data_IF_751428695598
#
_entry.id   IF_751428695598
#
_cell.length_a   1.000
_cell.length_b   1.000
_cell.length_c   1.000
_cell.angle_alpha   90.00
_cell.angle_beta   90.00
_cell.angle_gamma   90.00
#
_symmetry.space_group_name_H-M   'P 1'
#
loop_
_entity.id
_entity.type
_entity.pdbx_description
1 polymer ?
#
# COMPACT_ATOMS: atom_id res chain seq x y z
N UNK A 1 -42.66 -2.38 -2.67
CA UNK A 1 -40.92 -2.39 -1.77
C UNK A 1 -40.11 -0.91 -2.66
N UNK A 2 -39.46 -0.37 -1.84
CA UNK A 2 -38.24 0.68 -2.59
C UNK A 2 -37.46 0.46 -3.15
N UNK A 3 -36.87 0.47 -4.48
CA UNK A 3 -35.58 -0.42 -4.46
C UNK A 3 -34.29 -0.06 -3.87
N UNK A 4 -33.47 -1.16 -3.61
CA UNK A 4 -32.28 -1.05 -2.73
C UNK A 4 -31.20 0.45 -3.31
N UNK A 5 -30.38 0.68 -2.23
CA UNK A 5 -29.37 1.41 -3.12
C UNK A 5 -28.35 0.24 -3.00
N UNK A 6 -27.28 0.09 -3.81
CA UNK A 6 -26.12 -0.54 -4.12
C UNK A 6 -25.00 -0.04 -3.83
N UNK A 7 -24.06 -0.78 -2.76
CA UNK A 7 -22.85 0.07 -2.84
C UNK A 7 -21.93 -1.40 -3.83
N UNK A 8 -21.28 -1.28 -4.43
CA UNK A 8 -20.04 -2.09 -4.84
C UNK A 8 -18.87 -1.78 -4.01
N UNK A 9 -18.25 -2.48 -2.99
CA UNK A 9 -17.51 -2.24 -2.10
C UNK A 9 -16.32 -2.58 -2.91
N UNK A 10 -14.90 -2.06 -2.46
CA UNK A 10 -14.02 -2.30 -3.36
C UNK A 10 -13.01 -2.21 -2.35
N UNK A 11 -11.86 -0.82 -1.90
CA UNK A 11 -11.26 -0.51 -0.71
C UNK A 11 -11.82 0.92 -0.13
N UNK A 12 -12.69 0.79 0.64
CA UNK A 12 -13.17 1.45 1.37
C UNK A 12 -13.83 1.04 2.41
N UNK A 13 -13.06 -0.16 3.05
CA UNK A 13 -14.05 -0.43 4.50
C UNK A 13 -13.56 0.01 5.74
N UNK A 14 -14.67 1.43 5.80
CA UNK A 14 -14.65 1.95 6.99
C UNK A 14 -16.87 2.38 6.91
N UNK A 15 -17.43 3.10 8.24
CA UNK A 15 -18.27 3.66 7.93
C UNK A 15 -18.11 5.40 7.84
N UNK A 16 -16.81 5.58 8.52
CA UNK A 16 -16.98 7.18 8.65
C UNK A 16 -16.38 7.52 6.78
N UNK A 17 -16.26 8.80 6.84
CA UNK A 17 -15.85 9.24 5.34
C UNK A 17 -16.18 8.45 4.48
N UNK A 18 -17.32 7.65 3.92
CA UNK A 18 -17.34 6.95 2.93
C UNK A 18 -18.51 7.39 1.98
N UNK A 19 -18.70 8.57 1.41
CA UNK A 19 -19.77 9.01 0.31
C UNK A 19 -20.61 8.20 -0.77
N UNK A 20 -19.08 7.35 -0.87
CA UNK A 20 -20.27 5.86 -1.83
C UNK A 20 -21.44 5.55 -1.10
N UNK A 21 -20.45 4.85 0.33
CA UNK A 21 -21.94 4.19 1.59
C UNK A 21 -23.30 5.27 1.26
N UNK A 22 -23.16 6.41 1.90
CA UNK A 22 -23.82 7.73 2.04
C UNK A 22 -24.85 7.87 1.01
N UNK A 23 -24.38 7.54 -0.16
CA UNK A 23 -25.03 7.74 -1.16
C UNK A 23 -25.76 6.55 -1.46
N UNK A 24 -25.50 5.18 -1.36
CA UNK A 24 -26.50 4.18 -1.11
C UNK A 24 -27.45 3.80 -0.50
N UNK A 25 -27.19 4.27 0.98
CA UNK A 25 -27.99 4.66 1.89
C UNK A 25 -29.35 5.97 1.92
N UNK A 26 -28.75 6.39 1.38
CA UNK A 26 -29.88 7.72 0.26
C UNK A 26 -30.54 7.29 -0.41
N UNK A 27 -30.49 6.27 -1.21
CA UNK A 27 -30.84 5.67 -2.33
C UNK A 27 -32.22 4.83 -1.78
N UNK A 28 -32.12 4.70 -0.91
CA UNK A 28 -32.96 3.34 -0.47
C UNK A 28 -32.43 2.32 0.46
N UNK A 29 -33.12 1.13 0.83
CA UNK A 29 -32.25 -0.42 1.44
C UNK A 29 -30.89 -0.45 1.28
N UNK A 30 -29.97 -0.46 2.03
CA UNK A 30 -29.29 -0.92 1.76
C UNK A 30 -28.62 -2.01 1.11
N UNK A 31 -28.04 -1.91 0.11
CA UNK A 31 -26.91 -3.45 -0.06
C UNK A 31 -25.77 -3.41 -0.73
N UNK A 32 -24.81 -4.12 0.34
CA UNK A 32 -23.14 -4.05 0.11
C UNK A 32 -23.12 -5.45 -0.86
N UNK A 33 -22.19 -5.20 -1.64
CA UNK A 33 -21.61 -6.15 -2.47
C UNK A 33 -20.42 -6.12 -2.91
N UNK A 34 -19.58 -7.50 -2.27
CA UNK A 34 -18.14 -7.47 -2.63
C UNK A 34 -17.50 -8.74 -3.84
N UNK A 35 -16.81 -8.36 -4.81
CA UNK A 35 -16.23 -9.55 -5.97
C UNK A 35 -15.06 -9.74 -5.37
N UNK A 36 -15.29 -11.31 -6.00
CA UNK A 36 -13.68 -12.28 -5.77
C UNK A 36 -13.58 -12.26 -7.49
N UNK A 37 -13.02 -11.57 -8.10
CA UNK A 37 -13.03 -11.35 -9.64
C UNK A 37 -11.42 -11.10 -9.66
N UNK A 38 -11.07 -11.46 -11.39
CA UNK A 38 -9.55 -11.31 -11.47
C UNK A 38 -8.88 -10.27 -10.75
N UNK A 39 -9.29 -9.01 -10.82
CA UNK A 39 -8.84 -8.39 -10.31
C UNK A 39 -8.37 -8.19 -8.64
N UNK A 40 -8.79 -9.06 -8.14
CA UNK A 40 -8.88 -9.22 -6.66
C UNK A 40 -8.01 -10.56 -6.21
N UNK A 41 -7.75 -11.14 -7.68
CA UNK A 41 -7.28 -12.57 -7.16
C UNK A 41 -6.05 -11.73 -7.57
N UNK A 42 -5.86 -11.00 -8.59
CA UNK A 42 -4.34 -10.72 -9.23
C UNK A 42 -3.13 -9.78 -8.05
N UNK A 43 -4.07 -9.30 -6.94
CA UNK A 43 -3.20 -9.10 -5.82
C UNK A 43 -2.45 -10.01 -5.25
N UNK A 44 -1.16 -9.68 -4.86
CA UNK A 44 -0.29 -10.74 -4.09
C UNK A 44 -0.88 -11.16 -2.93
N UNK A 45 -0.31 -12.18 -2.45
CA UNK A 45 -0.81 -13.19 -1.20
C UNK A 45 -1.35 -12.85 0.22
N UNK A 46 -0.11 -11.79 -0.04
CA UNK A 46 -0.12 -10.98 1.65
C UNK A 46 -1.33 -9.91 1.55
N UNK A 47 -1.77 -8.74 0.49
CA UNK A 47 -2.77 -8.19 0.02
C UNK A 47 -3.67 -8.90 0.05
N UNK A 48 -3.95 -10.03 -0.46
CA UNK A 48 -5.32 -11.09 -0.53
C UNK A 48 -5.65 -11.08 1.00
N UNK A 49 -4.93 -11.73 1.61
CA UNK A 49 -4.80 -12.02 3.02
C UNK A 49 -5.14 -11.12 3.77
N UNK A 50 -4.44 -9.69 3.66
CA UNK A 50 -5.29 -8.55 4.50
C UNK A 50 -6.36 -7.78 3.79
N UNK A 51 -7.34 -8.04 2.59
CA UNK A 51 -7.74 -7.55 2.00
C UNK A 51 -9.33 -8.37 3.07
N UNK A 52 -8.70 -9.88 3.41
CA UNK A 52 -9.79 -10.99 3.77
C UNK A 52 -10.43 -10.41 5.20
N UNK A 53 -9.38 -9.91 5.70
CA UNK A 53 -9.62 -9.66 7.02
C UNK A 53 -10.15 -8.12 7.26
N UNK A 54 -9.59 -7.38 6.69
CA UNK A 54 -10.91 -5.97 6.64
C UNK A 54 -12.31 -6.21 6.29
N UNK A 55 -12.37 -7.15 5.00
CA UNK A 55 -13.72 -7.53 4.73
C UNK A 55 -14.53 -7.89 5.62
N UNK A 56 -13.76 -8.95 6.75
CA UNK A 56 -14.44 -9.58 7.67
C UNK A 56 -14.84 -8.77 8.99
N UNK A 57 -13.94 -7.76 9.27
CA UNK A 57 -14.42 -6.82 10.25
C UNK A 57 -14.95 -5.71 9.85
N UNK A 58 -15.35 -5.49 8.67
CA UNK A 58 -16.17 -4.38 8.01
C UNK A 58 -17.42 -5.37 8.05
N UNK A 59 -17.48 -6.24 7.55
CA UNK A 59 -18.79 -6.98 7.78
C UNK A 59 -19.89 -6.67 9.14
N UNK A 60 -18.19 -7.13 10.49
CA UNK A 60 -19.24 -7.46 11.65
C UNK A 60 -19.82 -6.15 11.85
N UNK A 61 -19.00 -4.72 11.52
CA UNK A 61 -19.23 -3.30 11.92
C UNK A 61 -20.47 -3.04 11.43
N UNK A 62 -20.89 -3.55 10.11
CA UNK A 62 -22.01 -3.50 8.93
C UNK A 62 -23.06 -4.12 9.89
N UNK A 63 -22.92 -5.27 10.37
CA UNK A 63 -24.21 -5.89 10.84
C UNK A 63 -24.48 -5.74 12.23
N UNK A 64 -24.09 -4.60 12.57
CA UNK A 64 -24.20 -4.04 13.93
C UNK A 64 -25.18 -3.16 13.56
N UNK A 65 -24.51 -2.27 12.25
CA UNK A 65 -25.79 -0.94 11.91
C UNK A 65 -26.91 -1.52 11.12
N UNK A 66 -26.89 -2.81 10.88
CA UNK A 66 -27.87 -2.91 10.05
C UNK A 66 -29.51 -4.19 10.52
N UNK A 67 -28.76 -4.27 11.94
CA UNK A 67 -29.37 -5.42 12.57
C UNK A 67 -29.45 -6.81 12.27
N UNK A 68 -27.89 -7.14 11.45
CA UNK A 68 -28.05 -8.65 11.01
C UNK A 68 -27.57 -8.71 9.65
N UNK A 69 -27.66 -7.88 8.63
CA UNK A 69 -27.36 -8.03 7.43
C UNK A 69 -25.98 -7.39 7.35
N UNK A 70 -25.01 -8.36 6.52
CA UNK A 70 -23.45 -7.95 6.07
C UNK A 70 -23.71 -7.46 4.49
N UNK A 71 -22.48 -7.84 4.41
CA UNK A 71 -21.63 -7.55 2.90
C UNK A 71 -21.95 -9.00 2.44
N UNK A 72 -22.38 -8.89 0.94
CA UNK A 72 -23.06 -9.83 0.27
C UNK A 72 -21.23 -10.18 -0.45
N UNK A 73 -21.16 -11.68 -0.65
CA UNK A 73 -19.79 -11.82 -1.07
C UNK A 73 -20.45 -13.13 -2.65
N UNK A 74 -19.77 -11.99 -3.87
CA UNK A 74 -20.05 -12.85 -5.01
C UNK A 74 -18.62 -13.26 -5.65
N UNK A 75 -18.84 -14.29 -6.38
CA UNK A 75 -17.17 -14.73 -6.99
C UNK A 75 -17.78 -14.47 -8.44
N UNK A 76 -17.07 -13.85 -9.32
CA UNK A 76 -16.87 -14.14 -11.21
C UNK A 76 -16.96 -11.99 -11.29
N UNK A 77 -17.21 -11.79 -12.07
CA UNK A 77 -16.65 -10.47 -12.77
C UNK A 77 -18.04 -9.38 -12.48
N UNK A 78 -17.53 -8.54 -11.51
CA UNK A 78 -18.93 -7.73 -11.33
C UNK A 78 -19.86 -7.09 -12.78
N UNK A 79 -18.88 -6.93 -13.79
CA UNK A 79 -19.63 -6.70 -14.79
C UNK A 79 -20.77 -7.21 -15.43
N UNK A 80 -20.48 -8.51 -15.58
CA UNK A 80 -21.37 -9.55 -15.09
C UNK A 80 -22.52 -10.19 -14.76
N UNK A 81 -22.33 -9.58 -13.75
CA UNK A 81 -23.56 -10.02 -12.37
C UNK A 81 -24.36 -9.09 -12.42
N UNK A 82 -23.82 -7.91 -11.79
CA UNK A 82 -24.56 -6.36 -11.39
C UNK A 82 -25.62 -5.60 -12.37
N UNK A 83 -25.90 -5.74 -13.57
CA UNK A 83 -26.16 -5.70 -14.16
C UNK A 83 -27.74 -6.37 -14.19
N UNK A 84 -27.29 -7.77 -14.18
CA UNK A 84 -28.58 -8.23 -14.20
C UNK A 84 -29.49 -8.27 -12.28
N UNK A 85 -28.66 -8.32 -11.70
CA UNK A 85 -29.00 -7.94 -10.27
C UNK A 85 -29.84 -6.61 -10.04
N UNK A 86 -29.24 -5.35 -10.87
CA UNK A 86 -29.66 -4.15 -10.72
C UNK A 86 -31.00 -4.25 -11.62
N UNK A 87 -30.87 -5.36 -12.77
CA UNK A 87 -32.58 -4.74 -13.18
C UNK A 87 -33.41 -5.71 -12.79
N UNK A 88 -33.25 -6.70 -11.19
CA UNK A 88 -34.63 -7.57 -11.39
C UNK A 88 -34.68 -6.57 -9.61
N UNK A 89 -33.73 -5.95 -9.24
CA UNK A 89 -34.27 -5.02 -8.30
C UNK A 89 -34.54 -3.68 -8.39
N UNK A 90 -34.69 -3.31 -9.89
CA UNK A 90 -35.28 -2.27 -10.30
C UNK A 90 -34.28 -0.85 -9.92
N UNK A 91 -33.01 -0.91 -9.99
CA UNK A 91 -32.14 -0.41 -9.29
C UNK A 91 -31.73 0.26 -10.60
N UNK A 92 -31.25 1.97 -10.54
CA UNK A 92 -30.83 2.75 -11.69
C UNK A 92 -29.50 3.26 -11.41
N UNK A 93 -28.79 3.23 -10.03
CA UNK A 93 -27.69 3.76 -9.49
C UNK A 93 -26.72 2.56 -8.44
N UNK A 94 -25.37 2.34 -9.46
CA UNK A 94 -24.71 1.96 -8.56
C UNK A 94 -23.01 2.37 -8.10
N UNK A 95 -23.39 2.35 -7.02
CA UNK A 95 -22.21 3.54 -6.03
C UNK A 95 -21.03 2.87 -5.59
N UNK A 96 -19.72 3.36 -6.24
CA UNK A 96 -18.67 2.71 -5.70
C UNK A 96 -17.81 3.77 -5.28
N UNK A 97 -16.73 3.61 -4.34
CA UNK A 97 -15.83 4.80 -4.27
C UNK A 97 -14.24 4.24 -5.28
N UNK A 98 -13.87 5.73 -6.11
CA UNK A 98 -12.88 5.57 -6.89
C UNK A 98 -11.70 4.54 -6.55
N UNK A 99 -11.09 4.16 -7.05
CA UNK A 99 -9.50 3.58 -7.03
C UNK A 99 -9.17 3.65 -8.32
N UNK A 100 -8.45 4.59 -8.80
CA UNK A 100 -7.66 5.02 -10.02
C UNK A 100 -6.91 4.55 -10.59
N UNK A 101 -6.72 3.24 -10.43
CA UNK A 101 -5.86 2.09 -11.33
C UNK A 101 -6.37 2.00 -12.46
N UNK A 102 -5.09 1.56 -13.43
CA UNK A 102 -5.44 1.32 -14.93
C UNK A 102 -6.44 0.30 -15.21
N UNK A 103 -6.38 -0.51 -13.92
CA UNK A 103 -7.09 -1.93 -14.45
C UNK A 103 -8.75 -1.63 -13.69
N UNK A 104 -8.58 -1.02 -12.88
CA UNK A 104 -10.09 -0.40 -11.85
C UNK A 104 -10.91 0.40 -13.07
N UNK A 105 -10.14 1.27 -13.48
CA UNK A 105 -10.63 2.33 -14.46
C UNK A 105 -11.42 1.27 -16.03
N UNK A 106 -10.63 0.20 -16.27
CA UNK A 106 -10.99 -0.82 -17.51
C UNK A 106 -12.34 -1.46 -16.89
N UNK A 107 -12.21 -2.11 -15.89
CA UNK A 107 -13.23 -2.66 -15.07
C UNK A 107 -14.74 -1.50 -15.02
N UNK A 108 -14.32 -0.45 -14.43
CA UNK A 108 -15.52 0.99 -14.39
C UNK A 108 -15.82 0.96 -15.60
N UNK A 109 -15.25 1.31 -16.97
CA UNK A 109 -15.66 1.26 -18.31
C UNK A 109 -16.49 0.06 -18.70
N UNK A 110 -16.41 -1.19 -18.78
CA UNK A 110 -17.14 -2.39 -18.88
C UNK A 110 -18.30 -2.21 -17.67
N UNK A 111 -18.08 -2.05 -16.54
CA UNK A 111 -19.40 -1.65 -16.03
C UNK A 111 -20.52 -0.75 -17.14
N UNK A 112 -20.21 0.36 -16.53
CA UNK A 112 -20.88 1.38 -17.83
C UNK A 112 -21.42 1.09 -19.33
N UNK A 113 -20.43 0.02 -19.86
CA UNK A 113 -21.19 -0.42 -20.86
C UNK A 113 -22.24 -1.33 -20.55
N UNK A 114 -22.18 -2.14 -20.08
CA UNK A 114 -22.92 -3.25 -19.71
C UNK A 114 -24.54 -2.95 -18.77
N UNK A 115 -24.22 -1.36 -18.16
CA UNK A 115 -25.52 -0.52 -17.30
C UNK A 115 -26.00 0.19 -18.74
N UNK A 116 -25.85 0.33 -19.28
CA UNK A 116 -26.29 1.66 -20.58
C UNK A 116 -27.41 1.14 -21.40
N UNK A 117 -27.58 -0.50 -21.79
CA UNK A 117 -28.72 -0.38 -22.07
C UNK A 117 -29.83 -0.77 -21.16
N UNK A 118 -29.32 -0.80 -19.65
CA UNK A 118 -30.63 -0.80 -18.55
C UNK A 118 -31.15 0.91 -18.22
N UNK A 119 -30.24 1.63 -18.80
CA UNK A 119 -30.32 3.06 -18.47
C UNK A 119 -30.20 2.85 -17.10
N UNK A 120 -29.48 2.50 -16.71
CA UNK A 120 -28.46 2.88 -14.80
C UNK A 120 -27.53 3.11 -15.51
N UNK A 121 -26.87 3.52 -14.82
CA UNK A 121 -25.31 4.34 -14.60
C UNK A 121 -24.47 3.46 -13.04
N UNK A 122 -23.09 3.87 -13.03
CA UNK A 122 -22.15 3.94 -12.42
C UNK A 122 -21.89 4.99 -11.70
N UNK A 123 -21.97 5.09 -10.15
CA UNK A 123 -21.53 6.89 -9.89
C UNK A 123 -20.32 6.58 -9.23
N UNK A 124 -19.34 7.01 -9.37
CA UNK A 124 -17.77 7.08 -8.82
C UNK A 124 -17.87 8.29 -7.58
N UNK A 125 -17.60 8.02 -6.38
CA UNK A 125 -17.12 8.94 -5.31
C UNK A 125 -15.54 8.84 -4.79
N UNK A 126 -15.44 10.00 -4.28
CA UNK A 126 -14.14 10.07 -3.69
C UNK A 126 -13.93 9.92 -2.38
N UNK A 127 -12.39 9.34 -2.21
CA UNK A 127 -12.47 8.07 -0.45
C UNK A 127 -11.06 7.56 -0.02
N UNK A 128 -10.45 7.79 -1.75
CA UNK A 128 -9.43 6.93 -1.38
C UNK A 128 -7.79 8.19 -1.14
N UNK A 129 -8.86 9.65 -1.78
CA UNK A 129 -7.19 10.16 -2.05
C UNK A 129 -7.90 11.70 -1.15
N UNK A 130 -6.73 12.30 -1.13
CA UNK A 130 -7.01 13.44 -0.37
C UNK A 130 -7.82 14.33 -1.16
N UNK A 131 -7.22 14.59 -2.53
CA UNK A 131 -7.83 15.40 -3.15
C UNK A 131 -8.53 15.03 -4.59
N UNK A 132 -9.20 15.92 -5.46
CA UNK A 132 -10.15 14.95 -6.70
C UNK A 132 -8.66 14.83 -7.32
N UNK A 133 -8.25 14.12 -7.89
CA UNK A 133 -7.39 14.12 -9.34
C UNK A 133 -7.24 14.92 -10.15
N UNK A 134 -8.70 16.02 -10.46
CA UNK A 134 -8.40 16.76 -11.67
C UNK A 134 -8.49 18.28 -10.68
N UNK A 135 -8.30 18.16 -9.38
CA UNK A 135 -8.49 19.24 -8.93
C UNK A 135 -7.05 20.44 -8.86
N UNK A 136 -6.08 19.39 -8.82
CA UNK A 136 -4.21 20.18 -8.69
C UNK A 136 -3.65 19.49 -10.17
N UNK A 137 -3.34 21.02 -10.78
CA UNK A 137 -2.67 20.65 -11.91
C UNK A 137 -1.34 21.97 -12.00
N UNK A 138 -0.59 21.61 -13.04
CA UNK A 138 1.00 22.53 -12.99
C UNK A 138 -0.05 23.30 -14.23
N UNK A 139 1.01 25.08 -13.95
CA UNK A 139 0.62 26.18 -14.60
C UNK A 139 0.02 25.57 -16.32
N UNK A 140 0.65 24.71 -16.77
CA UNK A 140 0.56 24.21 -18.16
C UNK A 140 -0.40 23.06 -18.57
N UNK A 141 -1.65 23.31 -17.15
CA UNK A 141 -2.31 22.20 -17.15
C UNK A 141 -2.89 20.36 -17.06
N UNK A 142 -0.91 20.17 -17.15
CA UNK A 142 -0.78 19.18 -16.92
C UNK A 142 -0.85 18.48 -15.68
N UNK A 143 0.02 16.99 -15.44
CA UNK A 143 0.80 16.43 -14.10
C UNK A 143 1.47 17.30 -13.68
N UNK A 144 1.77 17.70 -12.66
CA UNK A 144 2.97 17.54 -11.58
C UNK A 144 4.03 16.49 -11.60
N UNK A 145 5.48 16.72 -12.13
CA UNK A 145 6.15 15.91 -12.44
C UNK A 145 7.64 16.44 -11.06
N UNK A 146 7.41 16.96 -10.21
CA UNK A 146 7.99 17.37 -8.78
C UNK A 146 6.86 17.54 -7.67
N UNK A 147 7.79 16.72 -6.65
CA UNK A 147 6.78 16.95 -5.58
C UNK A 147 6.70 18.51 -4.76
N UNK A 148 7.37 18.99 -4.31
CA UNK A 148 7.74 20.37 -4.04
C UNK A 148 6.83 21.60 -4.26
N UNK A 149 6.50 21.87 -5.83
CA UNK A 149 5.71 22.49 -5.95
C UNK A 149 3.61 22.04 -6.20
N UNK A 150 3.92 20.15 -6.65
CA UNK A 150 2.74 19.93 -5.90
C UNK A 150 2.09 19.60 -4.62
N UNK A 151 2.83 19.57 -3.34
CA UNK A 151 2.54 19.69 -2.34
C UNK A 151 2.20 21.18 -1.84
N UNK A 152 3.03 21.88 -2.37
CA UNK A 152 2.70 23.41 -2.48
C UNK A 152 0.68 24.02 -2.73
N UNK A 153 0.78 23.69 -3.84
CA UNK A 153 -0.44 23.50 -4.96
C UNK A 153 -1.68 22.88 -4.12
N UNK A 154 -1.65 21.93 -3.44
CA UNK A 154 -2.55 20.91 -2.61
C UNK A 154 -2.64 21.88 -1.09
N UNK A 155 -1.36 22.07 -0.18
CA UNK A 155 -1.72 23.04 1.04
C UNK A 155 -2.51 24.12 0.57
N UNK A 156 -2.00 25.08 -0.45
CA UNK A 156 -2.68 26.18 -0.73
C UNK A 156 -4.34 26.07 -0.69
N UNK A 157 -4.49 24.80 -1.97
CA UNK A 157 -6.49 24.61 -2.28
C UNK A 157 -6.83 24.14 -0.74
N UNK A 158 -5.92 23.18 0.28
CA UNK A 158 -6.94 22.83 0.88
C UNK A 158 -7.19 21.09 0.47
N UNK A 159 -7.40 20.20 1.62
CA UNK A 159 -8.21 18.75 1.27
C UNK A 159 -9.03 19.06 0.93
N UNK A 160 -9.86 17.60 0.63
CA UNK A 160 -10.79 17.66 0.67
C UNK A 160 -11.84 17.68 1.80
N UNK A 161 -12.80 18.18 2.67
CA UNK A 161 -13.20 17.84 3.82
C UNK A 161 -13.57 16.62 3.72
N UNK A 162 -13.54 15.82 5.12
CA UNK A 162 -14.12 13.89 5.56
C UNK A 162 -15.48 14.09 5.31
N UNK A 163 -16.45 13.51 4.55
CA UNK A 163 -17.83 13.57 4.32
C UNK A 163 -18.40 12.92 6.20
N UNK A 164 -19.61 13.14 6.14
CA UNK A 164 -20.13 12.37 7.54
C UNK A 164 -20.00 11.29 8.06
N UNK A 165 -20.24 10.68 9.11
CA UNK A 165 -19.88 9.31 9.76
C UNK A 165 -21.52 8.53 9.17
N UNK A 166 -21.66 7.24 8.76
CA UNK A 166 -22.82 6.32 8.36
C UNK A 166 -23.75 6.53 9.25
N UNK A 167 -24.81 6.44 9.26
CA UNK A 167 -26.19 6.73 10.46
C UNK A 167 -25.92 6.05 11.34
N UNK A 168 -26.27 5.42 12.90
CA UNK A 168 -26.62 4.74 13.45
C UNK A 168 -27.11 3.77 13.27
N UNK A 169 -28.32 3.49 12.67
CA UNK A 169 -29.17 2.29 11.86
C UNK A 169 -29.27 2.65 10.81
N UNK A 170 -29.02 1.41 9.92
CA UNK A 170 -29.47 1.57 8.27
C UNK A 170 -30.15 0.17 7.82
N UNK A 171 -31.04 0.65 7.03
CA UNK A 171 -31.76 -0.39 6.80
C UNK A 171 -31.44 -0.95 5.79
N UNK A 172 -31.50 -2.37 5.89
CA UNK A 172 -30.57 -3.46 4.93
C UNK A 172 -31.65 -4.04 3.94
N UNK A 173 -31.14 -3.99 2.51
CA UNK A 173 -31.80 -5.09 1.84
C UNK A 173 -32.26 -6.26 2.51
N UNK A 174 -33.85 -6.65 2.02
CA UNK A 174 -33.91 -7.94 2.65
C UNK A 174 -33.81 -9.37 1.57
N UNK A 175 -33.83 -9.25 0.31
CA UNK A 175 -34.04 -9.91 -0.48
C UNK A 175 -33.11 -10.98 -0.69
N UNK A 176 -33.07 -12.30 -0.72
CA UNK A 176 -32.49 -13.36 -0.96
C UNK A 176 -31.58 -13.18 -1.70
N UNK A 177 -29.89 -12.98 -1.31
CA UNK A 177 -29.16 -13.50 -2.67
C UNK A 177 -28.14 -14.24 -1.83
N UNK A 178 -28.07 -15.37 -2.78
CA UNK A 178 -26.56 -16.03 -2.45
C UNK A 178 -25.64 -15.54 -2.49
N UNK A 179 -24.60 -15.61 -1.25
CA UNK A 179 -23.36 -15.21 -1.25
C UNK A 179 -22.59 -16.50 -0.74
N UNK A 180 -21.92 -16.15 -0.75
CA UNK A 180 -20.26 -16.99 -0.23
C UNK A 180 -20.60 -16.81 1.15
N UNK A 181 -19.87 -17.61 2.11
CA UNK A 181 -20.25 -17.49 3.37
C UNK A 181 -18.58 -17.00 4.37
N UNK A 182 -18.75 -15.86 4.35
CA UNK A 182 -17.78 -15.06 4.63
C UNK A 182 -16.59 -15.71 5.50
N UNK A 183 -17.23 -17.17 6.60
CA UNK A 183 -16.53 -17.82 7.65
C UNK A 183 -15.35 -18.67 7.01
N UNK A 184 -15.85 -19.00 5.96
CA UNK A 184 -14.93 -20.06 5.02
C UNK A 184 -14.27 -19.76 4.11
N UNK A 185 -14.11 -17.82 3.96
CA UNK A 185 -13.57 -17.33 2.70
C UNK A 185 -11.78 -17.51 3.05
N UNK A 186 -11.08 -18.12 1.79
CA UNK A 186 -9.59 -18.38 1.88
C UNK A 186 -9.34 -17.10 0.54
N UNK A 187 -9.02 -15.81 0.50
CA UNK A 187 -8.45 -15.20 -0.28
C UNK A 187 -6.64 -15.06 -0.50
N UNK A 188 -6.40 -16.32 0.18
CA UNK A 188 -5.21 -16.41 -0.42
C UNK A 188 -4.25 -17.73 0.37
N UNK A 189 -4.92 -18.67 -0.40
CA UNK A 189 -4.68 -20.16 -0.22
C UNK A 189 -3.25 -20.77 -0.61
N UNK A 190 -2.55 -19.25 -1.59
CA UNK A 190 -1.02 -19.65 -1.43
C UNK A 190 -0.12 -18.54 -1.03
N UNK A 191 -0.44 -18.57 0.02
CA UNK A 191 0.52 -17.58 1.16
C UNK A 191 1.42 -18.54 1.70
N UNK A 192 2.75 -18.23 0.83
CA UNK A 192 3.61 -19.24 0.97
C UNK A 192 3.97 -19.12 2.91
N UNK A 193 4.17 -18.59 3.75
CA UNK A 193 4.41 -18.29 4.94
C UNK A 193 3.33 -18.98 6.05
N UNK A 194 2.13 -19.05 5.89
CA UNK A 194 0.99 -19.25 5.81
C UNK A 194 0.43 -18.45 6.66
N UNK A 195 -1.00 -18.35 7.06
CA UNK A 195 -1.82 -17.30 7.81
C UNK A 195 -1.24 -16.90 9.25
N UNK A 196 -1.06 -18.88 9.98
CA UNK A 196 -0.63 -18.23 11.41
C UNK A 196 0.81 -17.37 11.48
N UNK A 197 1.87 -16.89 10.34
CA UNK A 197 2.78 -17.00 10.91
C UNK A 197 2.38 -14.64 10.32
N UNK A 198 1.59 -14.52 9.70
CA UNK A 198 1.16 -13.13 9.28
C UNK A 198 0.39 -12.73 10.98
N UNK A 199 -0.96 -13.57 11.05
CA UNK A 199 -1.49 -13.61 12.27
C UNK A 199 -1.05 -13.22 13.61
N UNK A 200 0.15 -13.78 13.71
CA UNK A 200 0.92 -13.73 15.05
C UNK A 200 1.87 -11.99 15.69
N UNK A 201 1.69 -12.01 14.12
CA UNK A 201 2.46 -10.83 14.53
C UNK A 201 1.92 -9.10 13.66
N UNK A 202 0.88 -9.67 13.24
CA UNK A 202 -0.54 -8.67 12.30
C UNK A 202 -0.65 -7.11 12.87
N UNK A 203 -0.56 -6.56 13.23
CA UNK A 203 -0.72 -5.19 13.11
C UNK A 203 -2.68 -5.21 13.34
N UNK A 204 -3.16 -4.96 14.65
CA UNK A 204 -4.68 -4.47 14.60
C UNK A 204 -5.59 -4.10 13.61
N UNK A 205 -6.55 -4.63 12.82
CA UNK A 205 -7.05 -3.95 11.86
C UNK A 205 -8.54 -3.49 12.28
N UNK A 206 -9.02 -2.89 10.56
CA UNK A 206 -10.45 -2.09 10.67
C UNK A 206 -10.82 -0.73 11.40
N UNK A 207 -11.85 0.24 11.30
CA UNK A 207 -11.50 1.30 11.21
C UNK A 207 -11.18 2.18 12.33
N UNK A 208 -11.78 1.49 13.45
CA UNK A 208 -11.45 1.71 15.37
C UNK A 208 -9.99 1.48 15.20
N UNK A 209 -9.23 0.57 14.92
CA UNK A 209 -7.72 0.73 15.48
C UNK A 209 -6.96 1.21 14.26
N UNK A 210 -7.71 1.75 13.78
CA UNK A 210 -6.89 3.15 12.61
C UNK A 210 -7.23 4.21 13.15
N UNK A 211 -8.03 4.65 13.94
CA UNK A 211 -8.61 5.54 14.32
C UNK A 211 -7.71 5.97 15.14
N UNK A 212 -7.86 4.73 16.41
CA UNK A 212 -7.06 4.49 17.64
C UNK A 212 -5.42 4.68 17.50
N UNK A 213 -4.81 4.02 16.43
CA UNK A 213 -3.69 4.25 15.77
C UNK A 213 -3.13 5.23 15.92
N UNK A 214 -3.69 6.06 14.92
CA UNK A 214 -3.64 7.84 14.20
C UNK A 214 -3.51 8.70 15.63
N UNK A 215 -4.89 8.29 16.51
CA UNK A 215 -5.00 9.65 17.77
C UNK A 215 -3.27 9.19 18.97
N UNK A 216 -3.07 8.01 19.04
CA UNK A 216 -1.61 7.41 19.92
C UNK A 216 -0.38 8.18 19.39
N UNK A 217 -0.49 7.59 17.84
CA UNK A 217 0.70 8.57 17.09
C UNK A 217 0.65 9.99 17.37
N UNK A 218 -0.31 11.08 16.49
CA UNK A 218 -0.39 12.56 16.85
C UNK A 218 -0.08 12.96 18.49
N UNK A 219 -0.42 11.83 19.57
CA UNK A 219 -0.39 12.44 20.66
C UNK A 219 1.12 12.18 21.12
N UNK A 220 2.40 11.84 20.22
CA UNK A 220 3.61 11.66 20.35
C UNK A 220 4.37 12.33 19.09
N UNK A 221 3.56 13.07 18.72
CA UNK A 221 4.06 13.28 16.95
C UNK A 221 5.31 14.59 16.92
N UNK A 222 5.64 14.39 17.94
CA UNK A 222 6.20 15.84 18.60
C UNK A 222 7.99 14.92 18.22
N UNK A 223 8.12 13.80 18.45
CA UNK A 223 9.28 13.01 17.79
C UNK A 223 9.48 13.00 16.74
N UNK A 224 8.62 12.72 16.19
CA UNK A 224 8.81 11.98 14.53
C UNK A 224 9.48 12.76 13.68
N UNK A 225 9.84 13.83 13.50
CA UNK A 225 10.85 13.99 12.43
C UNK A 225 12.47 13.66 12.92
N UNK A 226 12.89 13.26 14.17
CA UNK A 226 13.71 13.01 14.63
C UNK A 226 14.10 11.21 14.23
N UNK A 227 12.76 10.54 14.67
CA UNK A 227 13.23 9.25 14.77
C UNK A 227 12.17 8.35 13.80
N UNK A 228 11.35 8.79 13.23
CA UNK A 228 10.68 8.58 12.27
C UNK A 228 11.89 7.64 11.22
N UNK A 229 13.08 7.78 10.98
CA UNK A 229 13.96 6.99 10.38
C UNK A 229 14.26 5.91 11.27
N UNK A 230 14.61 5.57 12.32
CA UNK A 230 14.71 4.56 13.60
C UNK A 230 14.01 4.11 13.16
N UNK A 231 14.51 2.32 12.62
CA UNK A 231 13.25 1.09 12.44
C UNK A 231 13.28 0.55 14.16
N UNK A 232 14.30 0.55 14.51
CA UNK A 232 14.56 0.00 16.43
C UNK A 232 13.46 0.72 16.78
N UNK A 233 12.77 1.91 16.57
CA UNK A 233 11.71 2.41 17.22
C UNK A 233 10.53 2.69 16.67
N UNK A 234 9.23 2.39 17.92
CA UNK A 234 7.76 2.49 17.49
C UNK A 234 7.43 3.86 16.68
N UNK A 235 8.03 4.52 15.92
CA UNK A 235 8.05 5.76 15.81
C UNK A 235 7.40 6.32 14.72
N UNK A 236 6.56 5.63 14.08
CA UNK A 236 5.90 5.65 12.70
C UNK A 236 4.36 5.50 13.12
N UNK A 237 3.32 6.06 12.49
CA UNK A 237 2.04 6.26 12.42
C UNK A 237 1.62 4.58 12.30
N UNK A 238 2.30 3.66 11.05
CA UNK A 238 1.76 2.56 10.85
C UNK A 238 0.33 2.26 9.81
N UNK A 239 0.49 3.45 9.93
CA UNK A 239 -1.44 3.85 8.74
C UNK A 239 -1.49 3.48 7.38
N UNK A 240 -0.36 2.99 6.74
CA UNK A 240 -0.18 2.19 5.73
C UNK A 240 -0.97 0.98 5.22
N UNK A 241 -1.13 0.29 5.96
CA UNK A 241 -2.21 -1.25 5.98
C UNK A 241 -3.48 -0.55 5.95
N UNK A 242 -4.19 0.50 7.07
CA UNK A 242 -5.31 1.04 7.20
C UNK A 242 -5.70 1.62 5.54
N UNK A 243 -5.10 2.58 5.03
CA UNK A 243 -4.97 3.31 4.23
C UNK A 243 -5.34 2.60 2.52
N UNK A 244 -4.01 0.96 2.60
CA UNK A 244 -4.37 0.42 1.70
C UNK A 244 -5.19 -0.60 1.13
N UNK A 245 -6.46 -0.88 2.19
CA UNK A 245 -7.53 -1.65 2.06
C UNK A 245 -8.78 -0.35 2.35
N UNK A 246 -8.33 0.81 2.73
CA UNK A 246 -9.33 2.00 3.12
C UNK A 246 -9.92 2.08 4.59
N UNK A 247 -9.90 0.86 5.43
CA UNK A 247 -10.41 1.69 6.69
C UNK A 247 -10.41 2.82 7.35
N UNK A 248 -9.27 3.74 7.19
CA UNK A 248 -8.78 4.98 7.23
C UNK A 248 -8.81 6.05 6.05
N UNK A 249 -9.76 7.37 5.64
CA UNK A 249 -9.14 8.01 4.68
C UNK A 249 -8.29 8.77 4.75
N UNK A 250 -7.21 9.65 3.88
CA UNK A 250 -6.53 10.25 3.94
C UNK A 250 -6.85 11.90 4.24
N UNK A 251 -8.36 12.13 3.88
CA UNK A 251 -8.84 13.32 4.67
C UNK A 251 -9.48 13.05 6.34
N UNK A 252 -9.97 12.36 6.66
CA UNK A 252 -10.16 12.06 8.06
C UNK A 252 -8.19 12.14 8.36
N UNK A 253 -7.84 12.13 8.23
CA UNK A 253 -6.39 11.94 9.03
C UNK A 253 -5.50 13.15 8.82
N UNK A 254 -5.73 13.88 7.94
CA UNK A 254 -5.38 15.32 7.62
C UNK A 254 -6.20 15.71 8.69
N UNK A 255 -7.52 15.88 8.47
CA UNK A 255 -8.18 16.45 9.63
C UNK A 255 -8.00 17.13 11.25
N UNK A 256 -8.20 15.04 11.61
CA UNK A 256 -7.73 15.16 12.50
C UNK A 256 -6.21 15.47 12.89
N UNK A 257 -5.09 15.33 11.87
CA UNK A 257 -3.97 15.70 12.46
C UNK A 257 -4.06 17.51 12.59
N UNK A 258 -4.21 17.92 11.58
CA UNK A 258 -4.93 19.58 11.94
C UNK A 258 -5.53 19.92 12.95
N UNK A 259 -6.30 19.41 13.17
CA UNK A 259 -7.06 19.41 14.43
C UNK A 259 -6.35 18.97 15.73
N UNK A 260 -5.12 18.27 15.86
CA UNK A 260 -4.31 18.12 16.80
C UNK A 260 -3.27 19.22 16.61
N UNK A 261 -2.71 19.70 15.91
CA UNK A 261 -1.90 20.66 15.73
C UNK A 261 -2.28 22.15 16.08
N UNK A 262 -3.55 22.65 15.95
CA UNK A 262 -4.43 23.67 16.36
C UNK A 262 -4.47 23.55 18.28
N UNK A 263 -4.48 22.20 18.77
CA UNK A 263 -4.98 21.83 20.03
C UNK A 263 -3.72 21.87 20.99
N UNK A 264 -2.49 21.52 20.11
CA UNK A 264 -1.73 21.33 20.86
C UNK A 264 -0.28 21.84 20.56
N UNK A 265 0.29 22.96 19.84
CA UNK A 265 0.89 23.52 19.12
C UNK A 265 2.34 22.61 19.51
N UNK A 266 2.83 22.32 19.94
CA UNK A 266 3.71 21.23 20.49
C UNK A 266 4.39 20.47 19.52
N UNK A 267 3.11 20.01 19.34
CA UNK A 267 2.91 18.86 18.19
C UNK A 267 3.61 19.27 16.67
N UNK A 268 2.61 20.67 16.43
CA UNK A 268 2.34 21.15 15.01
C UNK A 268 3.95 20.88 14.21
N UNK A 269 5.17 20.56 14.69
CA UNK A 269 6.11 20.78 14.08
C UNK A 269 6.10 19.41 13.26
N UNK A 270 5.72 18.08 14.30
CA UNK A 270 6.06 16.89 14.22
C UNK A 270 4.53 16.21 13.05
N UNK A 271 3.84 16.89 13.33
CA UNK A 271 1.97 16.77 12.27
C UNK A 271 2.38 17.16 11.09
N UNK A 272 3.42 18.59 10.90
CA UNK A 272 3.41 18.82 9.23
C UNK A 272 4.85 18.11 8.71
N UNK A 273 5.62 17.41 9.24
CA UNK A 273 6.41 16.68 8.57
C UNK A 273 5.60 15.03 8.46
N UNK A 274 4.66 14.63 9.36
CA UNK A 274 3.72 13.62 9.23
C UNK A 274 2.60 14.34 8.33
N UNK A 275 2.14 14.94 7.73
CA UNK A 275 1.15 15.38 6.72
C UNK A 275 2.03 15.31 5.50
N UNK A 276 3.75 15.72 5.38
CA UNK A 276 4.37 15.63 4.35
C UNK A 276 4.09 14.30 3.59
N UNK A 277 4.43 13.33 4.51
CA UNK A 277 4.55 12.22 4.03
C UNK A 277 2.87 11.65 3.51
N UNK A 278 1.81 11.93 4.31
CA UNK A 278 0.74 11.56 3.69
C UNK A 278 0.45 12.40 2.06
N UNK A 279 1.16 13.37 2.49
CA UNK A 279 1.37 14.20 0.63
C UNK A 279 2.18 13.32 -0.48
N UNK A 280 3.39 13.10 -0.17
CA UNK A 280 3.91 12.10 -0.71
C UNK A 280 3.34 11.09 -1.46
N UNK A 281 2.02 10.04 -0.35
CA UNK A 281 1.20 9.21 -0.92
C UNK A 281 0.12 9.98 -1.60
N UNK A 282 -0.25 10.71 -1.85
CA UNK A 282 -1.34 11.81 -2.59
C UNK A 282 -0.16 11.96 -3.95
N UNK A 283 0.95 12.72 -3.97
CA UNK A 283 2.25 12.65 -5.38
C UNK A 283 2.28 11.83 -5.65
N UNK A 284 2.13 10.16 -4.99
CA UNK A 284 2.44 9.10 -6.22
C UNK A 284 1.14 8.54 -7.15
N UNK A 285 -0.08 8.62 -6.39
CA UNK A 285 -1.27 8.46 -6.64
C UNK A 285 -1.18 9.62 -8.21
N UNK A 286 -0.79 10.72 -7.87
CA UNK A 286 -1.21 12.02 -8.83
C UNK A 286 -0.46 11.77 -10.22
N UNK A 287 1.11 10.98 -9.80
CA UNK A 287 1.55 10.58 -10.89
C UNK A 287 1.57 9.57 -11.52
N UNK A 288 0.41 8.27 -10.96
CA UNK A 288 -0.01 7.14 -11.61
C UNK A 288 -1.04 7.76 -12.49
N UNK A 289 -1.83 8.24 -11.87
CA UNK A 289 -3.03 8.82 -12.83
C UNK A 289 -2.69 9.61 -13.90
N UNK A 290 -1.54 10.01 -13.96
CA UNK A 290 -1.14 10.97 -15.22
C UNK A 290 0.24 10.02 -15.90
N UNK A 291 0.34 9.42 -15.55
CA UNK A 291 1.56 8.12 -16.37
C UNK A 291 0.96 7.17 -15.95
N UNK A 292 -0.35 6.22 -16.48
CA UNK A 292 -0.61 5.31 -15.84
C UNK A 292 0.61 3.67 -15.96
N UNK A 293 1.54 3.72 -17.00
CA UNK A 293 2.51 2.80 -17.45
C UNK A 293 3.80 2.91 -16.29
N UNK A 294 3.88 3.53 -14.73
CA UNK A 294 4.73 3.85 -14.31
C UNK A 294 4.82 2.82 -13.77
N UNK A 295 3.77 1.49 -13.40
CA UNK A 295 4.27 0.12 -12.51
C UNK A 295 5.29 -0.81 -13.74
N UNK A 296 5.55 -0.53 -14.75
CA UNK A 296 5.46 -1.72 -15.78
C UNK A 296 6.76 -0.60 -16.68
N UNK A 297 6.81 0.69 -16.65
CA UNK A 297 8.03 1.72 -18.01
C UNK A 297 8.24 2.22 -16.99
N UNK A 298 10.10 2.55 -17.44
CA UNK A 298 10.61 3.60 -16.66
C UNK A 298 10.07 5.01 -17.02
N UNK A 299 10.35 5.45 -15.89
CA UNK A 299 9.69 7.34 -15.78
C UNK A 299 10.70 8.00 -16.76
N UNK A 300 11.73 7.55 -16.98
CA UNK A 300 12.71 8.02 -18.01
C UNK A 300 13.22 6.90 -18.77
N UNK A 301 12.55 7.02 -20.22
CA UNK A 301 12.21 6.09 -20.85
C UNK A 301 14.08 5.61 -21.43
N UNK A 302 14.29 6.64 -21.58
CA UNK A 302 16.47 5.82 -21.59
C UNK A 302 16.51 4.95 -21.16
N UNK A 303 16.04 4.49 -19.41
CA UNK A 303 16.85 3.52 -18.58
C UNK A 303 16.30 2.41 -18.69
N UNK A 304 15.33 2.27 -19.95
CA UNK A 304 14.83 1.03 -20.26
C UNK A 304 16.29 0.44 -21.43
N UNK A 305 17.30 1.22 -21.47
CA UNK A 305 18.45 0.54 -21.91
C UNK A 305 19.51 0.44 -20.83
N UNK A 306 18.99 0.34 -19.40
CA UNK A 306 20.16 0.11 -17.87
C UNK A 306 20.55 -1.24 -18.41
N UNK A 307 22.04 -1.77 -18.36
CA UNK A 307 22.67 -3.07 -18.30
C UNK A 307 22.21 -3.20 -16.54
N UNK A 308 20.83 -3.96 -16.72
CA UNK A 308 20.53 -4.28 -15.68
C UNK A 308 20.70 -6.04 -15.77
N UNK A 309 21.47 -6.79 -14.43
CA UNK A 309 22.24 -8.25 -14.55
C UNK A 309 20.60 -9.15 -14.46
N UNK A 310 21.24 -10.14 -15.30
CA UNK A 310 20.28 -11.91 -15.33
C UNK A 310 20.78 -12.50 -13.93
N UNK A 311 20.95 -11.98 -12.57
CA UNK A 311 21.46 -12.84 -11.84
C UNK A 311 20.24 -12.96 -10.96
N UNK A 312 19.97 -14.62 -11.28
CA UNK A 312 18.37 -15.52 -10.62
C UNK A 312 19.05 -16.10 -9.48
N UNK A 313 20.07 -16.40 -9.30
CA UNK A 313 20.82 -17.19 -7.91
C UNK A 313 20.69 -15.20 -6.87
N UNK A 314 21.39 -14.45 -7.38
CA UNK A 314 21.61 -13.50 -6.50
C UNK A 314 19.74 -13.12 -5.91
N UNK A 315 19.10 -12.93 -6.94
CA UNK A 315 17.72 -12.58 -6.65
C UNK A 315 16.89 -13.55 -5.84
N UNK A 316 17.23 -15.30 -6.00
CA UNK A 316 16.46 -15.93 -4.93
C UNK A 316 17.27 -15.75 -3.45
N UNK A 317 18.76 -15.53 -3.69
CA UNK A 317 19.41 -15.32 -2.33
C UNK A 317 18.73 -13.78 -1.58
N UNK A 318 18.47 -12.99 -2.14
CA UNK A 318 17.77 -11.79 -1.99
C UNK A 318 16.54 -11.51 -0.97
N UNK A 319 15.48 -12.27 -1.78
CA UNK A 319 14.13 -13.33 -1.70
C UNK A 319 13.92 -13.88 -0.43
N UNK A 320 15.49 -14.61 -0.40
CA UNK A 320 15.04 -15.51 0.87
C UNK A 320 16.12 -14.76 2.58
N UNK A 321 16.06 -13.28 2.60
CA UNK A 321 16.79 -13.01 3.05
C UNK A 321 18.44 -13.58 3.46
N UNK A 322 18.99 -13.55 2.37
CA UNK A 322 20.71 -14.71 2.39
C UNK A 322 21.49 -13.88 2.11
N UNK A 323 21.20 -12.68 2.06
CA UNK A 323 22.93 -11.28 0.82
C UNK A 323 23.51 -11.35 2.05
N UNK A 324 23.78 -11.71 3.39
CA UNK A 324 24.64 -11.25 4.04
C UNK A 324 24.83 -10.59 4.85
N UNK A 325 24.16 -9.43 4.43
CA UNK A 325 24.19 -7.82 4.62
C UNK A 325 22.92 -7.69 5.36
N UNK A 326 23.09 -7.18 7.36
CA UNK A 326 22.57 -7.65 8.09
C UNK A 326 21.13 -6.67 7.95
N UNK A 327 21.05 -5.48 7.57
CA UNK A 327 20.03 -4.62 8.14
C UNK A 327 19.22 -5.01 6.63
N UNK A 328 19.63 -5.50 5.42
CA UNK A 328 18.97 -5.68 4.45
C UNK A 328 18.23 -6.82 4.85
N UNK A 329 19.27 -8.00 5.29
CA UNK A 329 18.33 -9.76 5.74
C UNK A 329 17.57 -9.16 6.67
N UNK A 330 17.60 -8.44 7.84
CA UNK A 330 17.15 -7.76 8.66
C UNK A 330 15.16 -7.41 8.35
N UNK A 331 15.16 -6.29 7.62
CA UNK A 331 14.15 -6.18 6.92
C UNK A 331 13.12 -6.38 5.77
N UNK A 332 14.11 -7.70 5.17
CA UNK A 332 13.26 -9.17 4.26
C UNK A 332 12.67 -10.32 5.11
N UNK A 333 13.35 -10.76 6.33
CA UNK A 333 12.76 -11.29 7.39
C UNK A 333 11.80 -10.54 7.78
N UNK A 334 11.27 -8.97 8.21
CA UNK A 334 10.35 -8.43 9.07
C UNK A 334 9.23 -8.32 7.86
N UNK A 335 9.20 -8.44 6.68
CA UNK A 335 8.52 -8.47 5.53
C UNK A 335 7.86 -9.66 5.41
N UNK A 336 9.28 -10.48 5.31
CA UNK A 336 8.39 -11.91 5.56
C UNK A 336 7.57 -12.60 6.71
N UNK A 337 7.35 -12.32 8.02
CA UNK A 337 6.86 -12.48 8.92
C UNK A 337 5.66 -11.60 9.42
N UNK A 338 5.64 -10.14 8.81
CA UNK A 338 5.09 -9.16 9.61
C UNK A 338 3.98 -8.70 8.07
N UNK A 339 4.39 -8.93 6.92
CA UNK A 339 3.74 -7.85 5.62
C UNK A 339 4.14 -6.69 5.60
N UNK A 340 5.26 -6.11 6.47
CA UNK A 340 5.64 -4.53 6.32
C UNK A 340 7.22 -4.72 6.85
N UNK A 341 7.55 -3.46 6.25
CA UNK A 341 9.19 -2.93 6.78
C UNK A 341 9.00 -1.61 6.83
N UNK A 342 9.57 -1.08 7.35
CA UNK A 342 10.23 0.27 7.83
C UNK A 342 10.78 0.98 6.82
N UNK A 343 9.98 1.86 6.39
CA UNK A 343 10.37 2.88 5.43
C UNK A 343 12.15 3.22 4.91
N UNK A 344 12.69 3.57 5.95
CA UNK A 344 14.29 3.47 5.40
C UNK A 344 14.12 2.34 5.53
N UNK A 345 14.10 1.29 5.69
CA UNK A 345 14.75 -0.27 5.66
C UNK A 345 14.82 -0.41 3.92
N UNK A 346 13.16 -0.38 3.49
CA UNK A 346 12.62 -0.35 2.23
C UNK A 346 13.93 0.33 1.31
N UNK A 347 14.01 1.40 1.62
CA UNK A 347 15.04 2.33 0.48
C UNK A 347 16.35 1.39 0.58
N UNK A 348 16.68 0.75 1.80
CA UNK A 348 18.37 0.52 1.97
C UNK A 348 18.00 -1.03 0.90
N UNK A 349 16.94 -1.82 1.03
CA UNK A 349 16.38 -3.36 0.88
C UNK A 349 16.61 -3.35 -0.89
N UNK A 350 15.99 -2.10 -1.38
CA UNK A 350 16.09 -1.57 -2.80
C UNK A 350 17.15 -1.33 -3.47
N UNK A 351 18.13 -0.56 -2.74
CA UNK A 351 19.22 -0.18 -3.31
C UNK A 351 20.37 -1.23 -3.04
N UNK A 352 20.30 -2.14 -1.95
CA UNK A 352 20.89 -3.56 -2.64
C UNK A 352 20.71 -4.34 -3.62
N UNK A 353 19.13 -4.20 -4.08
CA UNK A 353 18.80 -4.93 -4.96
C UNK A 353 19.52 -4.59 -6.30
N UNK A 354 18.73 -3.16 -6.70
CA UNK A 354 19.32 -2.46 -7.62
C UNK A 354 20.43 -1.79 -8.13
N UNK A 355 21.56 -1.69 -6.96
CA UNK A 355 22.92 -0.98 -7.15
C UNK A 355 23.97 -2.08 -6.76
N UNK A 356 23.95 -3.08 -5.62
CA UNK A 356 24.52 -3.74 -5.06
C UNK A 356 25.20 -4.95 -6.41
N UNK A 357 23.49 -5.82 -6.38
CA UNK A 357 23.16 -6.98 -7.10
C UNK A 357 22.75 -6.28 -8.90
N UNK A 358 22.89 -4.79 -9.15
CA UNK A 358 22.58 -4.68 -10.19
C UNK A 358 21.01 -5.60 -11.30
N UNK A 359 20.14 -5.91 -10.43
CA UNK A 359 18.91 -6.22 -10.79
C UNK A 359 17.80 -5.50 -11.25
N UNK A 360 17.27 -5.74 -11.90
CA UNK A 360 15.78 -4.53 -12.22
C UNK A 360 14.86 -4.30 -11.38
N UNK A 361 14.71 -3.29 -11.38
CA UNK A 361 14.06 -2.60 -9.66
C UNK A 361 12.53 -3.60 -10.15
N UNK A 362 11.84 -4.27 -11.20
CA UNK A 362 10.85 -4.92 -11.17
C UNK A 362 11.02 -6.29 -10.42
N UNK A 363 11.70 -6.75 -10.85
CA UNK A 363 11.81 -8.09 -9.79
C UNK A 363 11.29 -7.35 -8.30
N UNK A 364 11.89 -6.67 -7.37
CA UNK A 364 11.63 -6.15 -6.34
C UNK A 364 10.62 -5.55 -6.09
N UNK A 365 10.02 -4.77 -7.22
CA UNK A 365 8.14 -4.68 -6.64
C UNK A 365 7.40 -5.71 -6.78
N UNK A 366 7.60 -6.64 -7.75
CA UNK A 366 7.37 -7.82 -7.63
C UNK A 366 7.09 -8.54 -6.86
N UNK A 367 8.23 -9.18 -5.87
CA UNK A 367 8.39 -9.72 -4.17
C UNK A 367 7.76 -8.58 -3.70
N UNK A 368 8.15 -7.22 -3.41
CA UNK A 368 6.99 -6.53 -2.61
C UNK A 368 5.82 -6.70 -2.77
N UNK A 369 5.47 -6.46 -3.96
CA UNK A 369 3.68 -7.27 -3.96
C UNK A 369 3.01 -8.31 -3.62
N UNK A 370 3.76 -9.22 -3.84
CA UNK A 370 3.61 -10.76 -2.93
C UNK A 370 3.42 -10.71 -1.73
N UNK A 371 4.81 -10.13 -1.14
CA UNK A 371 4.62 -9.51 0.20
C UNK A 371 3.95 -8.48 1.12
N UNK A 372 3.95 -7.76 0.82
CA UNK A 372 3.11 -6.57 1.58
C UNK A 372 2.11 -6.46 1.75
N UNK A 373 1.23 -6.33 3.42
CA UNK A 373 0.06 -5.80 3.75
C UNK A 373 -0.26 -4.52 3.16
N UNK A 374 0.69 -3.74 3.31
CA UNK A 374 0.35 -2.36 2.96
C UNK A 374 0.74 -2.07 1.59
N UNK A 375 0.29 -2.62 0.19
CA UNK A 375 0.14 -2.75 -1.18
C UNK A 375 -0.03 -1.51 -1.21
N UNK A 376 0.54 -0.45 -1.98
CA UNK A 376 0.11 0.68 -2.85
C UNK A 376 0.79 0.48 -4.21
N UNK A 377 -0.12 0.43 -5.02
CA UNK A 377 0.56 0.26 -6.35
C UNK A 377 1.48 1.64 -6.69
N UNK A 378 1.02 3.17 -6.33
CA UNK A 378 1.54 4.17 -7.19
C UNK A 378 3.03 4.94 -5.76
N UNK A 379 2.50 3.91 -4.58
CA UNK A 379 3.65 4.32 -3.41
C UNK A 379 4.64 3.66 -4.30
N UNK A 380 4.83 2.55 -4.24
CA UNK A 380 5.79 1.32 -4.64
C UNK A 380 6.18 1.31 -5.72
N UNK A 381 5.60 1.83 -7.10
CA UNK A 381 5.70 1.44 -8.45
C UNK A 381 6.66 2.83 -8.54
N UNK A 382 6.23 4.31 -7.67
CA UNK A 382 7.64 5.41 -7.71
C UNK A 382 8.86 5.26 -6.90
N UNK A 383 8.40 4.57 -6.06
CA UNK A 383 9.42 4.74 -4.63
C UNK A 383 10.90 3.46 -5.38
N UNK A 384 10.06 2.85 -6.01
CA UNK A 384 11.15 1.28 -6.69
C UNK A 384 11.76 1.86 -7.39
N UNK A 385 11.38 3.02 -8.70
CA UNK A 385 12.26 3.67 -9.68
C UNK A 385 12.62 5.01 -9.11
N UNK A 386 12.25 5.47 -8.30
CA UNK A 386 13.27 6.41 -7.50
C UNK A 386 14.64 5.75 -6.87
N UNK A 387 14.54 4.78 -6.04
CA UNK A 387 15.38 4.02 -5.70
C UNK A 387 16.16 3.88 -7.03
N UNK A 388 15.85 3.05 -7.87
CA UNK A 388 16.48 2.81 -9.06
C UNK A 388 17.24 3.51 -9.85
N UNK A 389 16.64 5.00 -9.84
CA UNK A 389 17.38 6.37 -10.55
C UNK A 389 16.54 6.81 -11.61
N UNK A 390 15.88 5.80 -12.39
CA UNK A 390 14.90 6.16 -13.10
C UNK A 390 13.57 7.08 -12.72
N UNK A 391 13.05 6.87 -11.94
CA UNK A 391 11.90 7.46 -11.05
C UNK A 391 11.73 8.88 -11.57
N UNK A 392 10.30 9.84 -10.96
CA UNK A 392 9.84 11.09 -11.28
C UNK A 392 10.71 11.48 -9.28
N UNK A 393 11.17 12.83 -9.64
CA UNK A 393 11.76 13.47 -8.43
C UNK A 393 13.13 12.69 -7.69
N UNK A 394 13.79 12.09 -8.80
CA UNK A 394 14.93 11.24 -8.31
C UNK A 394 16.10 12.25 -8.55
N UNK A 395 17.13 12.07 -6.90
CA UNK A 395 18.05 12.96 -7.16
C UNK A 395 19.20 13.29 -8.41
N UNK A 396 19.56 14.46 -8.89
CA UNK A 396 20.57 14.19 -9.86
C UNK A 396 21.41 13.88 -10.38
N UNK A 397 22.04 12.80 -8.96
CA UNK A 397 23.29 12.15 -9.17
C UNK A 397 22.79 10.65 -8.64
N UNK A 398 23.01 9.38 -9.22
CA UNK A 398 23.04 8.32 -8.78
C UNK A 398 23.17 7.78 -7.18
N UNK A 399 21.99 7.52 -6.69
CA UNK A 399 22.53 7.76 -4.93
C UNK A 399 22.45 5.81 -4.79
N UNK A 400 23.76 5.76 -4.19
CA UNK A 400 23.46 4.26 -3.71
C UNK A 400 23.94 4.18 -2.24
N UNK A 401 22.70 3.29 -1.52
CA UNK A 401 22.93 3.16 -0.18
C UNK A 401 24.06 2.16 0.31
N UNK A 402 24.81 2.68 1.55
CA UNK A 402 26.05 1.98 1.87
C UNK A 402 25.13 1.39 3.27
N UNK A 403 24.60 0.29 3.25
CA UNK A 403 23.53 -0.67 4.09
C UNK A 403 24.69 -0.60 5.92
N UNK A 404 25.63 -0.70 5.84
CA UNK A 404 26.46 -0.51 7.21
C UNK A 404 26.17 0.84 7.97
N UNK A 405 26.21 1.49 6.82
CA UNK A 405 26.61 3.68 7.42
C UNK A 405 24.85 3.72 7.90
N UNK A 406 24.13 2.72 7.03
CA UNK A 406 22.51 3.42 7.58
C UNK A 406 22.63 2.68 8.42
N UNK A 407 23.02 1.28 9.13
CA UNK A 407 22.98 0.49 10.40
C UNK A 407 23.26 1.37 11.18
N UNK A 408 24.18 2.12 10.98
CA UNK A 408 25.26 2.79 11.71
C UNK A 408 24.37 4.11 12.74
N UNK A 409 24.03 4.97 11.75
CA UNK A 409 23.02 6.06 11.64
C UNK A 409 22.08 5.58 12.46
N UNK A 410 20.96 4.32 11.90
CA UNK A 410 19.48 4.39 12.00
C UNK A 410 19.51 2.94 13.06
N UNK A 411 19.83 2.46 13.13
CA UNK A 411 20.06 1.45 13.85
C UNK A 411 21.28 1.22 15.04
N UNK A 412 21.51 2.02 15.72
CA UNK A 412 22.82 2.38 16.18
C UNK A 412 23.32 1.26 17.21
N UNK A 413 22.10 0.76 17.74
CA UNK A 413 22.76 -0.48 18.82
C UNK A 413 22.70 -1.61 18.26
N UNK A 414 21.84 -2.17 17.24
CA UNK A 414 21.46 -3.19 16.81
C UNK A 414 20.26 -4.01 16.49
N UNK A 415 19.83 -3.09 17.77
CA UNK A 415 18.20 -3.42 18.06
C UNK A 415 17.21 -4.09 17.33
N UNK A 416 17.31 -3.31 15.84
CA UNK A 416 16.50 -4.36 15.08
C UNK A 416 16.86 -5.10 14.51
N UNK A 417 18.35 -5.36 13.97
CA UNK A 417 18.68 -6.63 13.13
C UNK A 417 18.91 -7.43 14.41
N UNK A 418 19.04 -7.23 15.21
CA UNK A 418 18.88 -8.26 16.57
C UNK A 418 17.53 -9.15 16.95
N UNK A 419 16.51 -8.08 16.66
CA UNK A 419 15.09 -9.07 16.72
C UNK A 419 14.59 -9.56 15.14
N UNK A 420 15.29 -9.24 13.95
CA UNK A 420 15.21 -9.95 12.93
C UNK A 420 16.30 -11.23 12.56
N UNK A 421 17.59 -10.97 12.96
CA UNK A 421 19.09 -12.11 13.11
C UNK A 421 19.10 -12.55 14.08
N UNK A 422 18.57 -14.52 13.41
CA UNK A 422 19.06 -15.30 14.71
C UNK A 422 20.60 -15.26 14.50
N UNK A 423 21.41 -15.11 15.65
CA UNK A 423 23.13 -15.38 15.87
C UNK A 423 23.57 -14.42 14.80
N UNK A 424 22.80 -13.19 15.23
CA UNK A 424 23.34 -11.76 14.64
C UNK A 424 24.72 -11.34 15.67
N UNK A 425 24.53 -11.43 16.88
CA UNK A 425 25.25 -11.21 18.07
C UNK A 425 24.48 -11.82 19.73
N UNK A 426 23.75 -12.18 19.41
CA UNK A 426 23.02 -12.95 20.68
C UNK A 426 22.59 -14.21 20.23
N UNK A 427 22.00 -14.78 21.70
CA UNK A 427 20.75 -15.58 21.14
C UNK A 427 19.33 -15.39 20.58
N UNK A 428 18.73 -15.80 19.53
CA UNK A 428 17.54 -15.67 18.83
C UNK A 428 16.29 -14.87 19.90
N UNK A 429 16.50 -13.66 18.91
CA UNK A 429 14.97 -13.65 19.51
C UNK A 429 13.25 -13.70 19.47
N UNK A 430 12.42 -13.81 19.86
CA UNK A 430 11.05 -14.85 18.98
C UNK A 430 10.41 -14.36 17.77
N UNK A 431 10.97 -13.28 17.47
CA UNK A 431 10.79 -12.97 15.64
C UNK A 431 11.65 -13.51 14.92
N UNK A 432 12.94 -13.13 15.60
CA UNK A 432 14.10 -14.33 14.44
C UNK A 432 13.88 -16.03 14.65
N UNK A 433 13.43 -16.15 15.87
CA UNK A 433 12.65 -18.10 15.69
C UNK A 433 11.63 -18.02 14.83
N UNK A 434 10.38 -17.28 14.87
CA UNK A 434 9.19 -17.26 14.29
C UNK A 434 9.11 -17.12 12.42
N UNK A 435 10.83 -16.38 12.65
CA UNK A 435 11.17 -16.19 10.62
C UNK A 435 11.42 -17.53 10.42
N UNK A 436 12.30 -18.10 10.95
CA UNK A 436 12.65 -20.00 10.84
C UNK A 436 11.67 -20.87 10.95
N UNK A 437 10.80 -20.82 11.81
CA UNK A 437 9.65 -21.44 11.70
C UNK A 437 8.66 -21.65 10.53
N UNK A 438 8.54 -20.20 10.00
CA UNK A 438 7.72 -20.32 9.15
C UNK A 438 8.64 -20.13 7.45
N UNK A 439 9.81 -19.94 6.84
CA UNK A 439 10.12 -20.61 6.11
C UNK A 439 9.96 -21.93 5.50
N UNK A 440 10.12 -21.94 4.16
CA UNK A 440 9.89 -23.42 3.47
C UNK A 440 11.22 -23.93 3.88
N UNK A 441 11.15 -25.50 4.22
CA UNK A 441 12.06 -26.20 4.29
C UNK A 441 13.74 -26.51 3.59
N UNK A 442 13.29 -25.70 2.67
CA UNK A 442 14.79 -25.82 1.53
C UNK A 442 15.52 -24.55 1.95
N UNK A 443 14.89 -23.79 2.28
CA UNK A 443 15.51 -22.13 2.86
C UNK A 443 16.70 -22.70 3.86
N UNK A 444 17.91 -21.74 3.67
CA UNK A 444 18.74 -21.87 5.16
C UNK A 444 18.24 -21.26 6.20
N UNK A 445 18.28 -22.05 6.90
CA UNK A 445 17.22 -21.83 8.67
C UNK A 445 18.65 -21.33 9.59
N UNK A 446 19.74 -21.82 9.25
CA UNK A 446 20.87 -21.92 10.42
C UNK A 446 20.84 -20.32 11.05
N UNK A 447 21.83 -20.05 12.20
CA UNK A 447 22.42 -18.50 12.25
C UNK A 447 22.42 -17.71 11.27
N UNK A 448 22.58 -16.51 11.54
CA UNK A 448 22.61 -15.51 9.95
C UNK A 448 24.21 -15.66 10.00
N UNK A 449 24.14 -15.35 9.23
CA UNK A 449 25.90 -15.30 8.71
C UNK A 449 26.39 -13.62 8.06
N UNK A 450 27.42 -12.98 8.53
CA UNK A 450 27.98 -11.90 7.61
C UNK A 450 28.27 -12.27 6.13
N UNK A 451 28.28 -11.74 4.83
CA UNK A 451 29.09 -12.52 3.90
C UNK A 451 30.37 -11.30 3.90
N UNK A 452 30.90 -11.73 3.01
CA UNK A 452 32.56 -11.47 3.12
C UNK A 452 32.19 -9.36 2.68
N UNK A 453 33.38 -9.21 3.09
CA UNK A 453 33.40 -7.59 3.38
C UNK A 453 33.98 -6.89 2.04
N UNK A 454 34.07 -7.29 1.29
CA UNK A 454 34.79 -7.31 -0.23
C UNK A 454 33.31 -6.57 -1.22
N UNK A 455 31.98 -7.37 -0.95
CA UNK A 455 30.79 -7.03 -1.41
C UNK A 455 29.95 -5.33 -1.39
N UNK A 456 30.30 -4.93 -0.41
CA UNK A 456 29.91 -3.33 -0.62
C UNK A 456 30.74 -2.59 -1.47
N UNK A 457 31.89 -2.95 -1.57
CA UNK A 457 32.67 -2.20 -2.37
C UNK A 457 33.29 -2.21 -3.86
N UNK A 458 32.68 -3.90 -4.10
CA UNK A 458 32.79 -4.39 -5.06
C UNK A 458 31.04 -4.32 -5.86
N UNK A 459 30.29 -4.25 -5.56
CA UNK A 459 28.68 -4.16 -5.71
C UNK A 459 29.00 -2.38 -5.91
N UNK A 460 29.34 -1.19 -5.46
CA UNK A 460 29.70 -0.12 -5.19
C UNK A 460 30.23 0.08 -6.73
N UNK A 461 31.47 -0.54 -6.92
CA UNK A 461 32.23 -0.59 -8.16
C UNK A 461 31.33 -0.62 -9.66
N UNK A 462 30.83 -1.85 -9.71
CA UNK A 462 29.97 -2.57 -10.39
C UNK A 462 28.65 -1.62 -10.73
N UNK A 463 28.11 -0.82 -9.68
CA UNK A 463 26.83 0.28 -10.13
C UNK A 463 27.68 1.52 -10.84
N UNK A 464 28.58 2.09 -10.19
CA UNK A 464 29.24 3.28 -10.92
C UNK A 464 29.80 2.98 -12.50
N UNK A 465 30.14 1.77 -12.65
CA UNK A 465 31.01 1.16 -14.13
C UNK A 465 29.96 1.19 -14.92
N UNK A 466 28.42 0.50 -14.32
CA UNK A 466 27.08 0.15 -15.06
C UNK A 466 26.79 1.73 -15.78
N UNK A 467 26.54 2.58 -14.64
CA UNK A 467 26.45 3.85 -15.06
C UNK A 467 27.15 4.42 -15.87
N UNK A 468 28.50 4.69 -15.83
CA UNK A 468 29.27 5.29 -16.66
C UNK A 468 29.12 4.74 -18.09
N UNK A 469 28.89 3.33 -18.28
CA UNK A 469 28.94 2.62 -19.58
C UNK A 469 27.19 3.34 -20.46
N UNK A 470 26.69 3.09 -19.45
CA UNK A 470 24.92 3.68 -19.76
C UNK A 470 25.03 5.36 -20.22
N UNK A 471 25.47 5.64 -19.59
CA UNK A 471 25.73 7.50 -19.76
C UNK A 471 26.63 7.45 -21.26
N UNK A 472 27.73 6.38 -21.44
CA UNK A 472 28.32 7.14 -23.07
C UNK A 472 27.68 6.09 -23.74
N UNK A 473 26.39 5.25 -23.77
CA UNK A 473 25.92 5.06 -25.24
C UNK A 473 24.57 5.87 -25.35
N UNK A 474 24.27 6.77 -23.95
CA UNK A 474 23.18 7.38 -24.27
C UNK A 474 23.27 8.77 -24.43
N UNK A 475 24.64 9.51 -24.81
CA UNK A 475 25.24 10.53 -24.94
C UNK A 475 25.35 10.71 -26.55
N UNK A 476 25.63 9.61 -27.51
CA UNK A 476 25.34 9.13 -28.78
C UNK A 476 23.97 9.28 -29.27
N UNK A 477 23.26 9.03 -29.01
CA UNK A 477 21.80 9.21 -29.39
C UNK A 477 21.54 10.87 -29.32
#
# INVERSE_FOLDING_TARGET
MTAPGILWLTRDFRLRDNPALLAAIADGPLLTVFFIDRLTMAQGAASRWRLERALRIFDAALRVRTGGKGIVVLRGEAHEILPALMKRLSVRQLHQSDWPTVEMQALQDRMRAALRPLGAGLILHPGHLLVHPGAVRSGNGGAYRVYSPFARAVRQRGPDRPAADAPPGIEPCTEPLGGLDLSTLDLAPDLHRGRAALERFAAPAGEEAALAGLDDFLDRACAYPRERDRPDLDATSRLSDHLAVGEISPRTIWARAMLRAEISPEHAAGIDKFLSEVLWREFSWHLLIGFPEMPVACWRSEWEGFPWQKDGASLIRWQRAETGVALVDAGLREMWLTGQMHNRVRMVVASWLTKHLLIDWRAGLAHFADCLTDWDPASNAMNWQWVAGCGPDAAPYFRIFNPERQAEQYDPRGDYRRRWLAGFDRAAGPEAVAWIESTPRDWHTGPWRAGPSAMLAEGRKAALAALAHFRANTSET
#
